data_IF_707651324950
#
_entry.id   IF_707651324950
#
_cell.length_a   1.000
_cell.length_b   1.000
_cell.length_c   1.000
_cell.angle_alpha   90.00
_cell.angle_beta   90.00
_cell.angle_gamma   90.00
#
_symmetry.space_group_name_H-M   'P 1'
#
loop_
_entity.id
_entity.type
_entity.pdbx_description
1 polymer ?
#
# COMPACT_ATOMS: atom_id res chain seq x y z
N UNK A 1 -4.01 13.52 -12.26
CA UNK A 1 -5.68 13.72 -13.30
C UNK A 1 -5.09 12.58 -14.19
N UNK A 2 -4.46 12.66 -15.07
CA UNK A 2 -4.70 12.12 -16.30
C UNK A 2 -4.63 10.40 -16.07
N UNK A 3 -3.42 10.11 -15.15
CA UNK A 3 -2.43 8.61 -14.75
C UNK A 3 -3.91 8.57 -13.77
N UNK A 4 -4.40 9.30 -12.98
CA UNK A 4 -5.56 8.81 -12.05
C UNK A 4 -6.74 8.16 -12.75
N UNK A 5 -7.19 8.95 -13.83
CA UNK A 5 -8.46 8.63 -14.48
C UNK A 5 -8.15 7.23 -15.15
N UNK A 6 -7.05 6.90 -15.92
CA UNK A 6 -6.23 5.52 -16.60
C UNK A 6 -6.81 4.72 -15.71
N UNK A 7 -5.56 4.73 -14.14
CA UNK A 7 -6.42 3.70 -13.42
C UNK A 7 -7.64 3.31 -12.77
N UNK A 8 -8.84 4.37 -12.80
CA UNK A 8 -9.95 4.02 -12.50
C UNK A 8 -10.57 3.48 -13.74
N UNK A 9 -10.20 3.77 -14.91
CA UNK A 9 -10.86 3.17 -15.91
C UNK A 9 -10.47 1.61 -16.15
N UNK A 10 -8.97 1.37 -15.78
CA UNK A 10 -8.82 -0.22 -15.61
C UNK A 10 -9.73 -0.77 -14.52
N UNK A 11 -9.59 -0.05 -13.36
CA UNK A 11 -10.71 -0.64 -11.93
C UNK A 11 -11.85 -1.54 -12.47
N UNK A 12 -12.87 -0.09 -13.03
CA UNK A 12 -13.90 -0.44 -13.24
C UNK A 12 -14.08 -1.73 -14.16
N UNK A 13 -13.08 -1.70 -15.38
CA UNK A 13 -13.34 -2.25 -16.50
C UNK A 13 -12.81 -3.64 -16.30
N UNK A 14 -12.08 -3.98 -14.87
CA UNK A 14 -12.04 -5.28 -14.24
C UNK A 14 -12.83 -5.77 -13.55
N UNK A 15 -13.69 -5.06 -12.95
CA UNK A 15 -14.82 -5.54 -12.02
C UNK A 15 -14.26 -5.47 -11.01
N UNK A 16 -13.48 -4.56 -10.31
CA UNK A 16 -12.70 -5.36 -8.73
C UNK A 16 -13.47 -4.66 -7.91
N UNK A 17 -14.34 -5.93 -6.90
CA UNK A 17 -15.18 -5.33 -6.38
C UNK A 17 -15.34 -4.58 -4.82
N UNK A 18 -14.19 -3.94 -4.40
CA UNK A 18 -13.43 -3.07 -3.85
C UNK A 18 -13.61 -1.52 -4.48
N UNK A 19 -13.65 -0.63 -3.33
CA UNK A 19 -13.70 0.92 -3.91
C UNK A 19 -12.17 1.31 -3.94
N UNK A 20 -12.21 1.85 -5.11
CA UNK A 20 -10.60 2.81 -5.78
C UNK A 20 -10.83 3.79 -4.71
N UNK A 21 -10.10 4.14 -3.80
CA UNK A 21 -9.87 5.74 -3.54
C UNK A 21 -8.23 5.73 -3.55
N UNK A 22 -8.57 7.12 -4.41
CA UNK A 22 -7.26 7.70 -4.59
C UNK A 22 -6.89 8.78 -3.89
N UNK A 23 -6.24 8.49 -3.40
CA UNK A 23 -5.12 9.92 -2.32
C UNK A 23 -4.68 10.90 -3.13
N UNK A 24 -4.38 11.95 -3.06
CA UNK A 24 -3.23 12.91 -3.87
C UNK A 24 -2.39 13.50 -3.37
N UNK A 25 -1.21 13.37 -3.70
CA UNK A 25 -0.22 13.45 -3.05
C UNK A 25 0.75 14.23 -3.81
N UNK A 26 0.86 15.80 -3.09
CA UNK A 26 1.17 17.19 -3.77
C UNK A 26 2.74 16.82 -3.95
N UNK A 27 3.30 16.38 -2.69
CA UNK A 27 4.65 16.55 -2.59
C UNK A 27 5.39 14.86 -2.58
N UNK A 28 4.81 13.83 -3.25
CA UNK A 28 5.19 12.61 -3.45
C UNK A 28 5.77 12.39 -2.00
N UNK A 29 4.77 12.79 -0.68
CA UNK A 29 5.27 11.74 0.45
C UNK A 29 4.60 10.81 1.07
N UNK A 30 4.93 9.71 0.13
CA UNK A 30 3.77 8.54 -0.17
C UNK A 30 3.59 7.76 1.54
N UNK A 31 4.44 7.73 2.29
CA UNK A 31 4.04 6.94 3.32
C UNK A 31 3.62 8.30 4.13
N UNK A 32 4.02 9.26 3.85
CA UNK A 32 3.17 10.12 5.06
C UNK A 32 1.86 10.43 4.47
N UNK A 33 1.19 10.51 3.12
CA UNK A 33 0.04 10.41 2.64
C UNK A 33 -0.98 9.10 2.86
N UNK A 34 -0.20 8.54 2.81
CA UNK A 34 -0.87 7.15 3.31
C UNK A 34 -1.12 6.85 5.15
N UNK A 35 -0.27 7.39 5.43
CA UNK A 35 -0.56 7.28 7.25
C UNK A 35 -1.76 8.28 7.70
N UNK A 36 -1.76 9.30 7.18
CA UNK A 36 -2.53 10.49 7.38
C UNK A 36 -4.20 10.21 7.38
N UNK A 37 -3.86 9.34 5.59
CA UNK A 37 -5.21 8.28 5.20
C UNK A 37 -5.76 7.80 5.92
N UNK A 38 -4.80 6.50 6.98
CA UNK A 38 -5.28 5.09 7.85
C UNK A 38 -5.44 6.32 9.44
N UNK A 39 -4.97 7.13 9.55
CA UNK A 39 -5.41 8.24 10.66
C UNK A 39 -6.97 8.79 10.34
N UNK A 40 -7.15 9.32 9.13
CA UNK A 40 -8.43 9.71 8.81
C UNK A 40 -9.68 8.66 9.19
N UNK A 41 -9.22 7.31 8.78
CA UNK A 41 -9.98 6.35 8.70
C UNK A 41 -10.44 5.58 10.20
N UNK A 42 -9.00 5.70 11.20
CA UNK A 42 -8.90 4.98 11.91
C UNK A 42 -10.28 6.46 13.43
N UNK A 43 -10.07 7.24 13.24
CA UNK A 43 -10.66 8.54 13.96
C UNK A 43 -12.65 8.59 13.75
N UNK A 44 -13.02 7.39 12.70
CA UNK A 44 -14.10 7.12 11.94
C UNK A 44 -14.71 5.95 13.35
N UNK A 45 -15.57 6.23 14.33
CA UNK A 45 -15.84 5.33 15.15
C UNK A 45 -16.94 4.36 14.62
N UNK A 46 -16.89 3.80 13.49
CA UNK A 46 -17.48 2.95 12.51
C UNK A 46 -16.70 1.89 12.43
N UNK A 47 -15.59 1.79 12.83
CA UNK A 47 -14.67 0.83 12.41
C UNK A 47 -13.99 0.99 13.74
N UNK A 48 -13.97 -0.45 14.47
CA UNK A 48 -13.25 -0.63 15.72
C UNK A 48 -11.43 -1.40 15.34
N UNK A 49 -11.46 -1.90 13.88
CA UNK A 49 -9.80 -1.95 13.71
C UNK A 49 -9.56 -1.63 12.18
N UNK A 50 -8.32 -1.52 11.48
CA UNK A 50 -8.15 -1.09 10.40
C UNK A 50 -7.18 -2.17 9.88
N UNK A 51 -7.04 -3.36 9.03
CA UNK A 51 -6.33 -4.06 8.66
C UNK A 51 -5.45 -3.53 7.26
N UNK A 52 -4.38 -3.13 7.52
CA UNK A 52 -3.20 -2.67 6.15
C UNK A 52 -2.88 -3.74 5.65
N UNK A 53 -2.80 -4.04 4.68
CA UNK A 53 -2.45 -5.29 3.73
C UNK A 53 -1.75 -4.76 2.97
N UNK A 54 -0.25 -5.22 2.54
CA UNK A 54 0.71 -4.32 2.53
C UNK A 54 1.47 -5.84 1.19
N UNK A 55 1.31 -5.52 0.18
CA UNK A 55 2.02 -6.61 -1.20
C UNK A 55 3.62 -6.45 -0.30
N UNK A 56 4.47 -7.49 -0.47
CA UNK A 56 5.94 -6.85 -0.03
C UNK A 56 7.01 -7.82 -1.45
N UNK A 57 7.51 -6.94 -2.30
CA UNK A 57 8.03 -7.57 -3.00
C UNK A 57 9.52 -8.45 -2.56
N UNK A 58 9.33 -9.72 -2.96
CA UNK A 58 10.64 -10.46 -2.50
C UNK A 58 11.43 -11.47 -3.54
N UNK A 59 12.24 -10.82 -3.68
CA UNK A 59 13.85 -11.37 -5.04
C UNK A 59 13.97 -12.31 -4.77
N UNK A 60 14.30 -13.38 -6.24
CA UNK A 60 14.71 -14.32 -5.64
C UNK A 60 16.33 -14.58 -5.50
N UNK A 61 16.54 -13.72 -5.16
CA UNK A 61 18.22 -13.22 -4.82
C UNK A 61 18.62 -12.30 -3.65
N UNK A 62 18.34 -12.93 -2.57
CA UNK A 62 18.65 -11.82 -1.11
C UNK A 62 19.68 -10.72 -1.23
N UNK A 63 20.74 -11.25 -1.72
CA UNK A 63 21.75 -10.20 -1.97
C UNK A 63 21.23 -8.50 -3.21
N UNK A 64 20.31 -8.54 -3.84
CA UNK A 64 19.83 -7.41 -4.48
C UNK A 64 18.43 -7.03 -3.53
N UNK A 65 18.59 -8.02 -1.99
CA UNK A 65 17.32 -6.99 -1.35
C UNK A 65 17.74 -5.47 -0.44
N UNK A 66 19.14 -5.14 -0.34
CA UNK A 66 19.33 -4.34 0.65
C UNK A 66 18.52 -2.86 0.82
N UNK A 67 18.51 -2.63 -0.77
CA UNK A 67 17.92 -0.80 -1.23
C UNK A 67 16.91 -0.69 -1.85
N UNK A 68 15.97 -2.15 -2.27
CA UNK A 68 14.73 -1.79 -2.99
C UNK A 68 13.53 -1.35 -2.19
N UNK A 69 13.22 -2.00 -0.85
CA UNK A 69 11.66 -1.61 -0.16
C UNK A 69 12.18 -1.09 1.25
N UNK A 70 13.01 0.01 1.05
CA UNK A 70 12.90 0.84 2.29
C UNK A 70 12.11 1.79 2.74
N UNK A 71 10.61 1.60 1.44
CA UNK A 71 9.74 3.06 1.75
C UNK A 71 8.70 1.80 2.74
N UNK A 72 8.63 0.80 2.06
CA UNK A 72 7.29 -0.51 2.79
C UNK A 72 7.92 -0.66 4.04
N UNK A 73 9.15 -0.80 4.66
CA UNK A 73 9.73 -0.77 5.74
C UNK A 73 9.49 0.57 6.51
N UNK A 74 9.67 1.58 6.20
CA UNK A 74 9.13 2.63 6.66
C UNK A 74 7.76 3.09 7.04
N UNK A 75 7.20 3.02 5.85
CA UNK A 75 5.31 2.37 6.49
C UNK A 75 4.91 1.78 7.13
N UNK A 76 5.44 0.24 7.05
CA UNK A 76 5.43 -1.04 8.21
C UNK A 76 5.80 -0.59 9.70
N UNK A 77 6.72 0.67 9.98
CA UNK A 77 6.70 1.38 11.01
C UNK A 77 5.72 2.23 11.59
N UNK A 78 5.63 3.10 11.14
CA UNK A 78 4.75 4.23 11.65
C UNK A 78 3.35 3.44 11.47
N UNK A 79 2.87 2.49 10.77
CA UNK A 79 1.54 2.11 10.83
C UNK A 79 1.31 1.26 12.50
N UNK A 80 2.84 0.74 12.68
CA UNK A 80 2.41 0.23 14.12
C UNK A 80 2.32 0.81 15.45
N UNK A 81 2.54 1.73 15.02
CA UNK A 81 2.67 3.61 15.76
C UNK A 81 0.97 3.78 16.24
N UNK A 82 0.46 3.26 15.44
CA UNK A 82 -1.58 3.78 15.58
C UNK A 82 -2.01 2.11 16.04
N UNK A 83 -3.46 3.03 16.92
CA UNK A 83 -4.44 2.13 17.49
C UNK A 83 -4.76 1.29 17.32
N UNK A 84 -4.99 -0.42 17.36
CA UNK A 84 -6.24 -1.11 16.50
C UNK A 84 -5.82 -1.23 14.95
N UNK A 85 -4.80 -1.15 15.01
CA UNK A 85 -3.89 -1.29 13.60
C UNK A 85 -3.26 -2.39 13.27
N UNK A 86 -3.93 -3.41 12.66
CA UNK A 86 -3.45 -4.57 12.00
C UNK A 86 -2.57 -4.47 10.66
N UNK A 87 -1.26 -4.87 10.75
CA UNK A 87 -0.36 -4.99 9.57
C UNK A 87 -0.23 -6.13 8.96
N UNK A 88 -0.58 -6.45 7.37
CA UNK A 88 -0.60 -8.14 7.08
C UNK A 88 0.49 -7.66 6.22
N UNK A 89 1.59 -8.20 5.92
CA UNK A 89 2.69 -8.62 4.90
C UNK A 89 2.31 -9.05 4.16
N UNK A 90 1.90 -9.48 2.63
CA UNK A 90 1.87 -10.53 1.74
C UNK A 90 3.30 -10.01 0.68
N UNK A 91 4.18 -11.81 1.06
CA UNK A 91 5.07 -11.49 -0.14
C UNK A 91 4.83 -11.75 -1.76
N UNK A 92 5.05 -10.68 -2.63
CA UNK A 92 5.13 -11.02 -3.83
C UNK A 92 6.32 -11.70 -4.36
N UNK A 93 5.91 -12.98 -4.73
CA UNK A 93 7.34 -13.11 -5.70
C UNK A 93 6.98 -13.29 -7.41
N UNK A 94 8.17 -12.38 -7.99
CA UNK A 94 7.32 -12.11 -9.52
C UNK A 94 7.78 -13.51 -10.31
N UNK A 95 7.15 -13.66 -10.82
CA UNK A 95 7.71 -14.58 -12.07
C UNK A 95 8.87 -14.60 -12.85
N UNK A 96 9.57 -15.62 -12.34
CA UNK A 96 10.80 -15.74 -12.90
C UNK A 96 10.41 -16.25 -14.83
N UNK A 97 10.79 -14.96 -15.49
CA UNK A 97 10.79 -15.08 -17.35
C UNK A 97 12.35 -15.85 -16.71
N UNK A 98 12.49 -17.36 -17.24
CA UNK A 98 13.65 -17.93 -17.90
C UNK A 98 13.55 -17.33 -19.06
N UNK A 99 14.30 -16.61 -19.78
CA UNK A 99 14.87 -16.68 -21.60
C UNK A 99 15.56 -17.32 -21.53
#
# INVERSE_FOLDING_TARGET
>A
MVRAEKLRKHWNENNIGIELQIIESPYRAVVQDIIKYVDEVESDPRWTSITVVIPEYVPNKLFQNFFHNQTGQLLKLMLLIGKNIYVTSIPYHPKVNKQ
#
